data_IF_869962276556
#
_entry.id   IF_869962276556
#
_cell.length_a   1.000
_cell.length_b   1.000
_cell.length_c   1.000
_cell.angle_alpha   90.00
_cell.angle_beta   90.00
_cell.angle_gamma   90.00
#
_symmetry.space_group_name_H-M   'P 1'
#
loop_
_entity.id
_entity.type
_entity.pdbx_description
1 polymer ?
#
# COMPACT_ATOMS: atom_id res chain seq x y z
N UNK A 1 -29.17 -59.66 -16.04
CA UNK A 1 -28.10 -59.95 -16.60
C UNK A 1 -26.89 -58.91 -15.66
N UNK A 2 -26.07 -59.70 -15.00
CA UNK A 2 -24.69 -59.44 -13.86
C UNK A 2 -23.82 -58.87 -15.39
N UNK A 3 -23.75 -57.86 -14.65
CA UNK A 3 -22.17 -57.40 -15.38
C UNK A 3 -20.85 -57.28 -14.51
N UNK A 4 -20.17 -57.68 -13.96
CA UNK A 4 -18.81 -57.24 -12.94
C UNK A 4 -17.83 -56.57 -13.98
N UNK A 5 -16.99 -56.00 -12.76
CA UNK A 5 -16.15 -55.10 -12.97
C UNK A 5 -14.88 -55.32 -14.59
N UNK A 6 -13.95 -54.16 -14.63
CA UNK A 6 -12.73 -54.57 -14.21
C UNK A 6 -11.97 -52.96 -13.79
N UNK A 7 -11.17 -53.26 -12.14
CA UNK A 7 -10.23 -52.34 -11.95
C UNK A 7 -9.19 -52.12 -12.58
N UNK A 8 -8.72 -51.19 -13.16
CA UNK A 8 -7.37 -50.67 -13.51
C UNK A 8 -6.75 -50.40 -12.21
N UNK A 9 -5.40 -51.50 -11.77
CA UNK A 9 -4.36 -51.15 -11.31
C UNK A 9 -3.41 -50.17 -11.84
N UNK A 10 -3.16 -48.82 -10.81
CA UNK A 10 -1.63 -48.01 -11.81
C UNK A 10 -0.79 -48.16 -10.74
N UNK A 11 0.57 -49.00 -10.85
CA UNK A 11 1.66 -49.14 -10.40
C UNK A 11 2.34 -47.99 -9.83
N UNK A 12 2.90 -48.06 -8.72
CA UNK A 12 3.29 -47.53 -7.69
C UNK A 12 4.80 -47.11 -8.52
N UNK A 13 5.57 -45.81 -8.63
CA UNK A 13 6.53 -45.82 -9.08
C UNK A 13 7.67 -45.13 -7.93
N UNK A 14 8.81 -45.77 -6.68
CA UNK A 14 9.51 -45.43 -6.18
C UNK A 14 10.16 -44.09 -6.20
N UNK A 15 10.43 -42.84 -5.73
CA UNK A 15 11.20 -41.63 -5.79
C UNK A 15 12.19 -42.49 -4.69
N UNK A 16 13.71 -42.26 -5.48
CA UNK A 16 15.05 -42.24 -4.78
C UNK A 16 15.04 -41.15 -4.22
N UNK A 17 15.34 -40.81 -2.90
CA UNK A 17 15.91 -39.55 -2.18
C UNK A 17 17.22 -39.54 -2.45
N UNK A 18 17.81 -39.09 -3.29
CA UNK A 18 19.57 -38.16 -3.30
C UNK A 18 19.70 -37.19 -1.83
N UNK A 19 20.09 -37.61 -0.72
CA UNK A 19 21.16 -37.01 0.27
C UNK A 19 22.35 -36.00 -0.06
N UNK A 20 22.28 -34.65 0.10
CA UNK A 20 23.18 -33.88 0.08
C UNK A 20 23.77 -33.35 1.45
N UNK A 21 24.84 -34.07 1.61
CA UNK A 21 25.09 -33.61 3.16
C UNK A 21 26.18 -32.12 3.69
N UNK A 22 26.27 -31.54 4.54
CA UNK A 22 27.21 -31.21 4.81
C UNK A 22 28.67 -29.95 4.51
N UNK A 23 28.35 -29.05 5.72
CA UNK A 23 29.42 -28.60 6.25
C UNK A 23 30.39 -27.61 5.72
N UNK A 24 30.61 -26.39 5.42
CA UNK A 24 31.80 -25.38 5.32
C UNK A 24 31.74 -24.51 6.49
N UNK A 25 32.39 -24.59 7.92
CA UNK A 25 32.25 -23.59 8.71
C UNK A 25 33.76 -22.67 8.72
N UNK A 26 34.22 -21.78 8.92
CA UNK A 26 35.12 -20.86 8.72
C UNK A 26 34.69 -19.21 8.66
N UNK A 27 34.95 -18.39 9.72
CA UNK A 27 35.97 -18.10 10.60
C UNK A 27 36.78 -17.36 10.49
N UNK A 28 36.78 -16.17 10.91
CA UNK A 28 37.91 -14.96 11.45
C UNK A 28 37.56 -13.45 11.35
N UNK A 29 38.35 -13.20 12.71
CA UNK A 29 37.47 -11.84 13.76
C UNK A 29 38.26 -10.66 12.70
N UNK A 30 38.03 -9.48 12.78
CA UNK A 30 38.81 -8.28 12.35
C UNK A 30 38.58 -7.53 13.33
N UNK A 31 38.75 -6.86 14.55
CA UNK A 31 39.16 -5.97 15.45
C UNK A 31 39.49 -4.45 14.55
N UNK A 32 38.37 -3.74 15.01
CA UNK A 32 38.63 -1.94 14.31
C UNK A 32 38.67 -1.48 15.22
N UNK A 33 39.93 -0.59 15.84
CA UNK A 33 40.20 0.14 16.95
C UNK A 33 39.52 1.49 16.50
N UNK A 34 38.52 2.07 17.05
CA UNK A 34 38.55 3.89 17.87
C UNK A 34 39.10 4.56 16.61
N UNK A 35 38.71 5.16 15.96
CA UNK A 35 38.55 6.91 15.66
C UNK A 35 37.93 7.75 16.31
N UNK A 36 38.60 8.49 17.27
CA UNK A 36 38.50 9.85 17.94
C UNK A 36 38.19 11.04 16.53
N UNK A 37 36.88 11.53 16.59
CA UNK A 37 37.00 12.00 15.58
C UNK A 37 36.86 13.73 16.43
N UNK A 38 38.07 14.44 15.59
CA UNK A 38 38.04 15.73 16.09
C UNK A 38 37.49 16.75 15.76
N UNK A 39 36.19 16.94 15.92
CA UNK A 39 35.41 18.08 15.42
C UNK A 39 36.28 19.60 15.61
N UNK A 40 36.38 19.96 14.27
CA UNK A 40 37.23 21.42 13.81
C UNK A 40 35.88 22.61 14.00
N UNK A 41 36.53 23.56 14.82
CA UNK A 41 35.55 24.79 15.83
C UNK A 41 35.23 25.09 13.81
N UNK A 42 33.72 25.01 13.13
CA UNK A 42 33.81 25.90 12.46
C UNK A 42 32.27 25.75 11.36
N UNK A 43 31.81 24.44 11.77
CA UNK A 43 31.07 23.94 11.33
C UNK A 43 29.38 25.01 11.80
N UNK A 44 29.17 25.29 10.52
CA UNK A 44 27.64 26.54 10.99
C UNK A 44 26.79 24.83 10.83
N UNK A 45 26.00 24.90 12.01
CA UNK A 45 24.95 24.29 12.49
C UNK A 45 23.92 24.60 11.47
N UNK A 46 23.96 23.18 11.00
CA UNK A 46 22.75 23.22 9.95
C UNK A 46 21.61 22.78 10.66
N UNK A 47 20.46 23.59 10.91
CA UNK A 47 19.50 23.52 12.14
C UNK A 47 19.22 22.16 12.39
N UNK A 48 19.25 21.26 12.81
CA UNK A 48 18.70 20.03 12.94
C UNK A 48 17.31 20.04 12.79
N UNK A 49 16.80 19.90 11.42
CA UNK A 49 15.35 19.87 10.89
C UNK A 49 14.62 18.57 11.90
N UNK A 50 14.14 18.84 12.78
CA UNK A 50 13.01 17.71 13.52
C UNK A 50 11.76 17.05 12.17
N UNK A 51 12.88 16.10 12.05
CA UNK A 51 11.92 15.87 11.03
C UNK A 51 10.73 14.44 11.26
N UNK A 52 9.37 14.62 11.39
CA UNK A 52 9.17 13.76 12.24
C UNK A 52 8.74 12.27 11.84
N UNK A 53 9.52 11.63 12.14
CA UNK A 53 9.49 9.78 11.79
C UNK A 53 8.67 9.09 11.98
N UNK A 54 7.26 9.14 12.73
CA UNK A 54 6.68 9.06 12.93
C UNK A 54 5.74 8.22 12.01
N UNK A 55 5.15 7.26 11.42
CA UNK A 55 4.22 6.70 10.64
C UNK A 55 2.67 7.49 10.82
N UNK A 56 2.58 8.02 9.18
CA UNK A 56 1.15 8.20 8.75
C UNK A 56 0.24 7.11 8.96
N UNK A 57 -0.35 6.17 9.59
CA UNK A 57 -1.37 5.51 9.34
C UNK A 57 -2.75 5.84 9.90
N UNK A 58 -3.29 7.59 9.82
CA UNK A 58 -4.30 7.62 10.29
C UNK A 58 -5.19 7.22 9.14
N UNK A 59 -6.49 6.66 9.04
CA UNK A 59 -7.53 6.78 8.32
C UNK A 59 -8.41 7.93 8.57
N UNK A 60 -8.82 8.87 7.58
CA UNK A 60 -9.80 9.43 7.46
C UNK A 60 -11.31 8.83 6.53
N UNK A 61 -12.22 9.07 6.68
CA UNK A 61 -13.57 8.85 7.08
C UNK A 61 -13.93 8.81 5.25
N UNK A 62 -13.57 10.05 4.92
CA UNK A 62 -13.61 10.56 3.81
C UNK A 62 -11.85 10.91 2.91
N UNK A 63 -11.79 10.05 1.65
CA UNK A 63 -10.50 10.72 1.50
C UNK A 63 -10.71 10.54 -0.15
N UNK A 64 -10.18 11.77 -0.78
CA UNK A 64 -10.21 12.18 -2.46
C UNK A 64 -8.63 11.67 -2.73
N UNK A 65 -8.38 10.82 -3.36
CA UNK A 65 -6.95 9.96 -3.50
C UNK A 65 -6.80 10.29 -5.00
N UNK A 66 -6.21 11.26 -6.07
CA UNK A 66 -5.49 11.37 -7.36
C UNK A 66 -3.98 10.90 -7.27
N UNK A 67 -3.97 9.75 -7.98
CA UNK A 67 -3.12 8.78 -8.12
C UNK A 67 -2.44 9.19 -9.72
N UNK A 68 -1.08 9.78 -9.97
CA UNK A 68 -0.41 9.63 -11.20
C UNK A 68 -0.12 8.61 -11.22
N UNK A 69 0.03 7.68 -12.45
CA UNK A 69 0.45 6.88 -12.49
C UNK A 69 1.64 6.94 -13.75
N UNK A 70 3.10 6.44 -13.37
CA UNK A 70 4.37 6.81 -14.18
C UNK A 70 4.20 5.11 -14.45
N UNK A 71 3.89 4.94 -16.31
CA UNK A 71 4.19 3.43 -16.96
C UNK A 71 5.46 3.95 -17.26
N UNK A 72 6.69 3.23 -16.72
CA UNK A 72 7.68 2.60 -17.39
C UNK A 72 7.74 2.92 -19.10
N UNK A 73 8.35 3.56 -19.33
CA UNK A 73 8.25 3.87 -20.94
C UNK A 73 7.18 5.00 -21.88
N UNK A 74 6.34 5.09 -21.19
CA UNK A 74 5.48 6.29 -21.80
C UNK A 74 5.20 7.16 -21.42
N UNK A 75 5.41 8.37 -22.18
CA UNK A 75 5.73 9.45 -22.58
C UNK A 75 4.91 10.21 -21.77
N UNK A 76 3.75 10.04 -21.47
CA UNK A 76 2.76 10.17 -20.48
C UNK A 76 2.09 9.88 -19.12
N UNK A 77 1.93 10.50 -18.43
CA UNK A 77 1.34 9.60 -16.94
C UNK A 77 0.16 9.38 -17.29
N UNK A 78 -0.72 8.65 -16.52
CA UNK A 78 -2.01 7.99 -16.74
C UNK A 78 -2.50 8.69 -15.22
N UNK A 79 -3.31 9.67 -15.05
CA UNK A 79 -4.02 10.05 -13.98
C UNK A 79 -5.40 9.16 -13.63
N UNK A 80 -5.52 9.09 -12.38
CA UNK A 80 -6.06 7.84 -12.00
C UNK A 80 -6.92 9.13 -11.10
N UNK A 81 -7.97 9.60 -10.31
CA UNK A 81 -8.69 9.73 -9.58
C UNK A 81 -9.87 8.85 -9.05
N UNK A 82 -10.29 8.79 -8.08
CA UNK A 82 -10.95 8.01 -6.98
C UNK A 82 -11.02 8.73 -5.73
N UNK A 83 -12.54 8.69 -4.90
CA UNK A 83 -12.60 8.90 -3.64
C UNK A 83 -13.96 8.28 -3.30
N UNK A 84 -14.03 7.29 -2.18
CA UNK A 84 -14.68 6.94 -1.31
C UNK A 84 -15.25 8.02 0.12
N UNK A 85 -16.11 8.22 0.30
CA UNK A 85 -16.68 9.07 1.14
C UNK A 85 -17.44 8.03 2.12
N UNK A 86 -17.02 8.06 3.45
CA UNK A 86 -17.88 7.27 4.50
C UNK A 86 -17.97 8.33 5.84
N UNK A 87 -19.77 8.53 5.92
CA UNK A 87 -20.06 9.44 7.64
C UNK A 87 -19.47 9.02 8.17
N UNK A 88 -18.30 7.88 8.31
CA UNK A 88 -17.54 7.49 9.90
C UNK A 88 -16.41 6.94 9.11
N UNK A 89 -15.38 6.75 9.65
CA UNK A 89 -14.14 5.88 9.35
C UNK A 89 -14.51 4.59 9.04
N UNK A 90 -14.40 3.54 8.17
CA UNK A 90 -15.04 2.57 8.07
C UNK A 90 -14.17 1.42 9.11
N UNK A 91 -14.60 -0.02 10.21
CA UNK A 91 -13.70 -0.23 10.79
C UNK A 91 -12.68 -0.77 9.51
N UNK A 92 -11.70 -0.77 10.02
CA UNK A 92 -10.47 -1.36 9.44
C UNK A 92 -10.43 -2.78 8.76
N UNK A 93 -10.20 -3.06 7.68
CA UNK A 93 -10.54 -4.41 7.04
C UNK A 93 -9.62 -5.46 7.45
N UNK A 94 -8.92 -5.34 8.64
CA UNK A 94 -7.61 -5.82 8.54
C UNK A 94 -7.43 -5.75 10.34
N UNK A 95 -6.97 -6.72 11.05
CA UNK A 95 -6.40 -6.57 12.29
C UNK A 95 -4.70 -6.27 12.17
N UNK A 96 -4.36 -5.42 13.14
CA UNK A 96 -2.75 -5.03 13.46
C UNK A 96 -2.32 -5.98 13.88
N UNK A 97 -1.76 -7.30 13.73
CA UNK A 97 -0.58 -8.19 14.32
C UNK A 97 0.66 -7.95 14.61
N UNK A 98 1.36 -6.81 14.13
CA UNK A 98 2.68 -6.48 14.67
C UNK A 98 2.89 -4.82 14.59
N UNK A 99 3.58 -4.20 15.10
CA UNK A 99 4.30 -2.83 14.73
C UNK A 99 5.47 -3.02 15.54
N UNK A 100 6.33 -2.46 14.60
CA UNK A 100 7.88 -2.08 14.60
C UNK A 100 8.40 -1.61 13.50
N UNK A 101 9.06 -0.64 14.05
CA UNK A 101 9.82 0.92 13.42
C UNK A 101 8.68 1.93 12.65
N UNK A 102 8.89 1.18 11.29
CA UNK A 102 8.35 2.42 10.38
C UNK A 102 7.17 1.66 9.73
N UNK A 103 6.87 0.84 10.08
CA UNK A 103 5.62 -0.44 9.77
C UNK A 103 5.17 -1.47 10.26
N UNK A 104 3.68 -1.62 10.20
CA UNK A 104 2.87 -2.83 10.33
C UNK A 104 2.23 -3.51 9.72
N UNK A 105 2.80 -4.80 10.30
CA UNK A 105 1.70 -6.06 9.51
C UNK A 105 -0.34 -5.93 9.64
N UNK A 106 -0.80 -6.17 9.15
CA UNK A 106 -1.91 -6.14 9.08
C UNK A 106 -2.21 -7.80 8.35
N UNK A 107 -3.19 -8.34 9.58
CA UNK A 107 -3.72 -9.67 9.34
C UNK A 107 -5.30 -9.69 8.78
N UNK A 108 -5.70 -10.76 8.04
CA UNK A 108 -7.41 -10.75 8.55
C UNK A 108 -7.76 -12.24 7.64
N UNK A 109 -7.81 -13.06 8.78
CA UNK A 109 -8.52 -14.27 8.47
C UNK A 109 -9.93 -14.29 7.32
N UNK A 110 -9.94 -14.95 6.28
CA UNK A 110 -10.58 -14.66 5.68
C UNK A 110 -12.04 -15.26 5.90
N UNK A 111 -13.18 -14.51 6.28
CA UNK A 111 -14.69 -14.59 6.97
C UNK A 111 -15.11 -15.76 5.96
N UNK A 112 -15.83 -16.88 6.81
CA UNK A 112 -16.76 -17.59 5.99
C UNK A 112 -18.10 -17.73 6.53
N UNK A 113 -19.40 -16.80 5.90
CA UNK A 113 -19.90 -17.02 6.31
C UNK A 113 -21.30 -17.71 6.03
N UNK A 114 -21.71 -18.95 6.96
CA UNK A 114 -23.11 -20.10 6.34
C UNK A 114 -23.89 -20.13 7.08
N UNK A 115 -25.19 -19.23 6.14
CA UNK A 115 -25.05 -19.08 5.30
C UNK A 115 -24.73 -17.91 4.80
N UNK A 116 -24.51 -17.71 3.35
CA UNK A 116 -23.57 -16.95 2.53
C UNK A 116 -24.64 -15.14 3.03
N UNK A 117 -24.21 -14.52 3.65
CA UNK A 117 -24.72 -12.89 3.67
C UNK A 117 -25.84 -11.93 2.46
N UNK A 118 -26.68 -11.87 2.47
CA UNK A 118 -27.69 -10.78 1.88
C UNK A 118 -27.58 -10.05 1.08
N UNK A 119 -27.47 -9.30 -0.23
CA UNK A 119 -27.11 -8.12 -0.75
C UNK A 119 -27.47 -6.94 -0.05
N UNK A 120 -25.98 -6.51 0.21
CA UNK A 120 -25.92 -5.54 1.01
C UNK A 120 -24.80 -5.76 2.48
N UNK A 121 -25.19 -6.93 2.68
CA UNK A 121 -24.43 -7.52 3.78
C UNK A 121 -22.77 -8.13 3.51
N UNK A 122 -22.05 -7.50 4.47
CA UNK A 122 -20.53 -8.39 4.04
C UNK A 122 -20.25 -9.19 5.54
N UNK A 123 -19.23 -10.32 5.23
CA UNK A 123 -18.76 -11.36 5.80
C UNK A 123 -18.07 -10.49 6.61
N UNK A 124 -18.40 -10.33 7.92
CA UNK A 124 -17.47 -9.87 8.80
C UNK A 124 -16.54 -10.75 10.11
N UNK A 125 -15.09 -10.56 10.42
CA UNK A 125 -14.80 -11.49 11.09
C UNK A 125 -15.64 -12.09 12.27
N UNK A 126 -15.44 -13.73 12.55
CA UNK A 126 -16.37 -14.34 13.19
C UNK A 126 -17.40 -14.61 12.25
N UNK A 127 -16.85 -14.89 11.28
CA UNK A 127 -17.96 -15.57 10.37
C UNK A 127 -19.55 -15.12 10.56
N UNK A 128 -19.87 -13.65 10.61
CA UNK A 128 -20.83 -12.58 10.74
C UNK A 128 -21.15 -12.07 10.05
N UNK A 129 -22.53 -11.88 9.39
CA UNK A 129 -23.03 -11.02 8.27
C UNK A 129 -23.39 -9.06 8.76
N UNK A 130 -22.32 -8.45 8.39
CA UNK A 130 -22.77 -6.88 8.86
C UNK A 130 -22.99 -6.31 7.12
N UNK A 131 -24.25 -5.42 7.55
CA UNK A 131 -23.95 -4.08 6.89
C UNK A 131 -22.77 -3.78 6.21
N UNK A 132 -22.95 -3.54 4.92
CA UNK A 132 -21.91 -2.67 4.32
C UNK A 132 -21.87 -1.67 4.77
N UNK A 133 -21.04 -0.56 4.34
CA UNK A 133 -21.32 0.83 5.39
C UNK A 133 -21.36 1.69 4.68
N UNK A 134 -22.61 2.58 4.46
CA UNK A 134 -23.61 3.16 3.42
C UNK A 134 -22.02 4.18 2.93
N UNK A 135 -21.97 3.96 1.39
CA UNK A 135 -21.39 5.43 1.35
C UNK A 135 -22.17 6.76 1.07
N UNK A 136 -21.28 8.05 1.30
CA UNK A 136 -21.90 8.81 1.30
C UNK A 136 -21.52 9.72 -0.06
N UNK A 137 -22.89 10.69 -0.15
CA UNK A 137 -22.55 11.66 -1.44
C UNK A 137 -22.28 13.03 -1.61
N UNK A 138 -21.46 13.87 -2.41
CA UNK A 138 -21.13 14.61 -1.52
C UNK A 138 -21.20 15.68 -2.64
N UNK A 139 -22.03 15.79 -3.69
CA UNK A 139 -22.16 15.72 -5.15
C UNK A 139 -20.81 15.79 -6.00
N UNK A 140 -20.77 16.27 -7.18
CA UNK A 140 -19.44 16.04 -8.20
C UNK A 140 -18.20 17.23 -7.84
N UNK A 141 -17.52 16.43 -7.72
CA UNK A 141 -16.04 16.49 -6.92
C UNK A 141 -15.07 17.25 -8.53
N UNK A 142 -15.12 18.58 -7.98
CA UNK A 142 -13.94 18.96 -9.06
C UNK A 142 -12.71 18.77 -8.47
N UNK A 143 -11.97 18.66 -9.56
CA UNK A 143 -10.64 18.54 -9.41
C UNK A 143 -9.89 19.29 -10.79
N UNK A 144 -9.21 20.85 -9.53
CA UNK A 144 -8.30 21.61 -10.94
C UNK A 144 -6.60 21.80 -10.49
N UNK A 145 -6.02 21.96 -11.55
CA UNK A 145 -4.88 22.51 -11.26
C UNK A 145 -4.55 23.54 -12.82
N UNK A 146 -3.91 24.74 -12.20
CA UNK A 146 -3.89 25.86 -13.55
C UNK A 146 -4.31 25.33 -14.95
N UNK A 147 -5.41 25.73 -15.04
CA UNK A 147 -6.48 25.30 -16.48
C UNK A 147 -6.86 24.28 -16.55
N UNK A 148 -6.05 22.63 -16.48
CA UNK A 148 -6.58 21.32 -16.46
C UNK A 148 -7.34 21.28 -15.29
N UNK A 149 -8.54 20.58 -15.80
CA UNK A 149 -9.61 19.93 -14.68
C UNK A 149 -10.15 18.98 -14.80
N UNK A 150 -10.97 18.00 -14.17
CA UNK A 150 -11.73 16.84 -14.35
C UNK A 150 -12.68 16.67 -13.25
N UNK A 151 -13.83 16.28 -13.80
CA UNK A 151 -14.82 15.82 -12.77
C UNK A 151 -15.53 14.56 -12.46
N UNK A 152 -15.61 14.06 -11.24
CA UNK A 152 -16.02 13.42 -10.52
C UNK A 152 -17.24 12.77 -10.37
N UNK A 153 -18.08 12.24 -11.05
CA UNK A 153 -19.61 12.58 -10.51
C UNK A 153 -20.26 11.01 -10.50
N UNK A 154 -20.42 10.42 -9.17
CA UNK A 154 -20.72 9.47 -9.19
C UNK A 154 -21.91 9.05 -8.41
N UNK A 155 -23.28 9.08 -8.38
CA UNK A 155 -23.92 8.99 -7.48
C UNK A 155 -24.19 8.09 -6.14
N UNK A 156 -23.35 7.05 -6.31
CA UNK A 156 -23.22 5.89 -5.64
C UNK A 156 -22.57 6.14 -4.27
N UNK A 157 -21.23 6.80 -4.62
CA UNK A 157 -20.84 7.55 -3.53
C UNK A 157 -19.04 7.21 -3.93
N UNK A 158 -18.66 6.19 -4.87
CA UNK A 158 -17.79 5.34 -5.59
C UNK A 158 -16.92 6.22 -6.74
N UNK A 159 -16.68 7.14 -6.46
CA UNK A 159 -15.55 8.19 -7.42
C UNK A 159 -15.16 7.60 -7.90
N UNK A 160 -14.59 7.78 -9.20
CA UNK A 160 -13.78 7.22 -10.03
C UNK A 160 -13.79 7.86 -11.66
N UNK A 161 -12.26 8.43 -12.11
CA UNK A 161 -11.98 8.52 -13.85
C UNK A 161 -10.58 8.80 -13.50
N UNK A 162 -10.67 8.54 -14.89
CA UNK A 162 -9.01 8.57 -15.58
C UNK A 162 -9.13 9.36 -16.67
N UNK A 163 -7.95 9.91 -16.61
CA UNK A 163 -7.31 10.49 -17.91
C UNK A 163 -5.89 10.68 -18.75
N UNK A 164 -5.59 10.98 -19.89
CA UNK A 164 -4.22 10.85 -20.76
C UNK A 164 -3.50 12.27 -19.73
N UNK A 165 -2.61 11.92 -19.18
CA UNK A 165 -1.62 13.32 -18.62
C UNK A 165 -1.89 13.53 -17.34
N UNK A 166 -0.56 14.15 -16.98
CA UNK A 166 -1.09 14.39 -15.68
C UNK A 166 -2.15 15.67 -15.32
N UNK A 167 -2.98 15.54 -14.28
CA UNK A 167 -3.92 16.72 -13.70
C UNK A 167 -2.88 17.59 -12.97
N UNK A 168 -2.26 17.46 -12.19
CA UNK A 168 -1.22 18.73 -12.38
C UNK A 168 0.32 18.20 -11.92
N UNK A 169 1.70 18.83 -13.02
CA UNK A 169 3.01 18.78 -12.75
C UNK A 169 3.18 18.58 -11.14
N UNK A 170 4.49 18.28 -11.35
CA UNK A 170 4.84 18.29 -10.04
C UNK A 170 5.35 19.65 -9.63
N UNK A 171 5.06 19.93 -8.04
CA UNK A 171 5.15 21.01 -7.60
C UNK A 171 4.03 22.10 -7.75
N UNK A 172 3.05 21.63 -8.68
CA UNK A 172 1.35 22.48 -8.94
C UNK A 172 0.47 22.14 -7.93
N UNK A 173 0.05 22.98 -7.53
CA UNK A 173 -1.17 23.46 -6.67
C UNK A 173 -2.86 22.45 -6.98
N UNK A 174 -2.96 21.24 -6.81
CA UNK A 174 -4.13 20.59 -7.28
C UNK A 174 -5.19 20.70 -5.84
N UNK A 175 -6.44 21.40 -6.71
CA UNK A 175 -7.63 21.43 -5.58
C UNK A 175 -9.11 20.73 -5.96
N UNK A 176 -9.53 20.19 -4.88
CA UNK A 176 -10.38 19.33 -4.57
C UNK A 176 -11.77 19.99 -4.16
N UNK A 177 -12.92 20.13 -4.92
CA UNK A 177 -14.06 20.87 -4.47
C UNK A 177 -14.95 20.46 -4.68
N UNK A 178 -15.91 19.62 -3.66
CA UNK A 178 -17.26 19.15 -4.27
C UNK A 178 -18.16 20.45 -3.18
N UNK A 179 -19.40 20.46 -3.62
CA UNK A 179 -20.56 21.25 -3.34
C UNK A 179 -21.26 20.82 -2.02
N UNK A 180 -21.18 20.03 -1.97
CA UNK A 180 -22.09 19.00 -0.53
C UNK A 180 -23.20 18.21 -1.27
N UNK A 181 -24.07 17.64 -0.64
CA UNK A 181 -25.04 16.96 -1.13
C UNK A 181 -25.66 16.59 0.74
N UNK A 182 -27.05 15.84 0.15
CA UNK A 182 -27.70 14.98 1.48
C UNK A 182 -26.74 13.81 1.97
N UNK A 183 -26.45 13.70 2.92
CA UNK A 183 -25.25 12.78 3.75
C UNK A 183 -24.18 13.29 4.25
N UNK A 184 -23.45 14.66 3.55
CA UNK A 184 -21.78 14.66 3.27
C UNK A 184 -22.17 16.08 2.74
N UNK A 185 -20.99 17.08 4.03
CA UNK A 185 -20.67 18.70 3.51
C UNK A 185 -20.14 19.17 2.46
N UNK A 186 -19.99 20.35 1.78
CA UNK A 186 -18.88 20.62 1.33
C UNK A 186 -17.75 20.59 1.61
N UNK A 187 -17.20 20.71 1.21
CA UNK A 187 -15.37 20.87 1.24
C UNK A 187 -14.59 21.13 0.07
N UNK A 188 -13.78 21.99 0.71
CA UNK A 188 -12.37 21.88 -0.73
C UNK A 188 -11.09 22.38 0.10
N UNK A 189 -10.24 21.18 -0.70
CA UNK A 189 -8.74 20.95 -0.21
C UNK A 189 -8.09 20.97 -1.59
N UNK A 190 -6.75 21.30 -1.00
CA UNK A 190 -5.75 21.95 -1.77
C UNK A 190 -3.67 21.48 -1.35
N UNK A 191 -3.61 20.68 -2.14
CA UNK A 191 -2.29 19.87 -1.69
C UNK A 191 -1.26 19.85 -3.24
N UNK A 192 -0.08 20.20 -3.04
CA UNK A 192 1.02 20.39 -4.00
C UNK A 192 1.64 18.83 -4.71
N UNK A 193 1.24 18.61 -5.91
CA UNK A 193 1.79 17.47 -6.51
C UNK A 193 3.17 16.75 -5.52
N UNK A 194 3.61 15.86 -5.43
CA UNK A 194 5.02 15.83 -5.04
C UNK A 194 5.94 15.10 -7.11
N UNK A 195 7.02 15.04 -6.82
CA UNK A 195 7.63 15.13 -8.31
C UNK A 195 8.13 13.68 -7.95
N UNK A 196 7.78 12.41 -9.38
CA UNK A 196 7.97 11.47 -9.51
C UNK A 196 8.72 10.63 -8.61
N UNK A 197 8.39 9.37 -8.34
CA UNK A 197 9.43 8.67 -7.22
C UNK A 197 9.71 7.51 -7.87
N UNK A 198 11.02 7.70 -7.47
CA UNK A 198 12.02 6.94 -8.25
C UNK A 198 13.28 5.59 -7.19
N UNK A 199 12.46 4.62 -7.04
CA UNK A 199 12.72 3.62 -6.38
C UNK A 199 14.05 2.84 -7.53
N UNK A 200 15.27 2.63 -7.31
CA UNK A 200 16.53 2.11 -8.14
C UNK A 200 16.32 0.74 -7.40
N UNK A 201 16.27 0.02 -8.64
CA UNK A 201 16.24 -1.68 -8.56
C UNK A 201 14.68 -2.45 -7.53
N UNK A 202 13.65 -1.79 -7.81
CA UNK A 202 12.30 -2.01 -7.32
C UNK A 202 12.11 -3.43 -8.05
N UNK A 203 12.61 -3.84 -9.49
CA UNK A 203 12.49 -4.81 -10.12
C UNK A 203 13.07 -5.97 -9.28
N UNK A 204 14.27 -6.02 -8.93
CA UNK A 204 15.25 -7.07 -8.16
C UNK A 204 14.61 -7.62 -6.14
N UNK A 205 14.12 -6.82 -5.91
CA UNK A 205 12.87 -6.50 -4.76
C UNK A 205 12.48 -7.97 -4.28
N UNK A 206 13.14 -8.85 -3.59
CA UNK A 206 12.93 -10.14 -2.84
C UNK A 206 12.47 -9.65 -1.24
N UNK A 207 11.47 -10.94 -1.33
CA UNK A 207 11.05 -11.23 0.23
C UNK A 207 12.38 -12.33 0.27
N UNK A 208 13.36 -12.45 1.48
CA UNK A 208 13.58 -14.03 1.99
C UNK A 208 13.56 -13.83 3.72
N UNK A 209 13.25 -15.08 3.93
CA UNK A 209 13.60 -15.54 4.69
C UNK A 209 14.69 -15.22 5.76
N UNK A 210 15.01 -14.85 7.00
CA UNK A 210 15.83 -14.34 7.71
C UNK A 210 16.56 -13.33 7.97
N UNK A 211 16.18 -12.23 6.70
CA UNK A 211 16.99 -11.25 6.36
C UNK A 211 15.42 -9.73 6.48
N UNK A 212 15.63 -8.78 6.98
CA UNK A 212 14.92 -7.84 7.12
C UNK A 212 14.83 -7.43 5.28
N UNK A 213 14.03 -6.76 5.16
CA UNK A 213 14.11 -6.33 3.38
C UNK A 213 14.28 -4.25 3.38
N UNK A 214 15.27 -3.86 2.85
CA UNK A 214 15.25 -2.34 2.68
C UNK A 214 14.76 -2.40 1.21
N UNK A 215 14.05 -0.87 1.47
CA UNK A 215 13.83 -0.33 0.38
C UNK A 215 14.23 0.78 0.42
N UNK A 216 14.68 1.53 -0.75
CA UNK A 216 15.22 2.60 -0.74
C UNK A 216 14.98 3.70 -2.13
N UNK A 217 14.59 4.33 -1.96
CA UNK A 217 14.33 5.63 -2.83
C UNK A 217 15.22 7.01 -2.88
N UNK A 218 15.32 7.78 -3.82
CA UNK A 218 15.51 8.57 -4.16
C UNK A 218 14.39 10.21 -3.31
N UNK A 219 15.24 10.62 -2.42
CA UNK A 219 14.20 11.83 -1.84
C UNK A 219 14.45 13.03 -3.11
N UNK A 220 13.32 13.51 -3.05
CA UNK A 220 12.49 14.44 -3.62
C UNK A 220 11.74 15.96 -3.55
N UNK A 221 11.05 15.84 -2.48
CA UNK A 221 9.89 16.54 -1.97
C UNK A 221 9.86 16.54 -0.73
N UNK A 222 10.59 17.23 -0.13
CA UNK A 222 10.64 17.67 1.57
C UNK A 222 9.29 18.24 1.70
N UNK A 223 8.68 17.75 2.92
CA UNK A 223 7.55 17.83 4.03
C UNK A 223 6.45 16.16 3.22
N UNK A 224 6.61 15.58 1.84
CA UNK A 224 5.54 14.53 1.57
C UNK A 224 6.70 13.36 2.35
N UNK A 225 5.26 12.47 2.20
CA UNK A 225 5.92 10.95 2.79
C UNK A 225 6.01 9.99 1.21
N UNK A 226 6.57 8.63 1.94
CA UNK A 226 6.57 7.39 1.26
C UNK A 226 6.03 6.85 1.87
N UNK A 227 5.34 6.02 1.36
CA UNK A 227 4.14 4.55 1.76
C UNK A 227 4.84 3.36 1.18
N UNK A 228 4.93 2.23 1.68
CA UNK A 228 4.46 0.68 0.77
C UNK A 228 3.55 0.11 1.33
N UNK A 229 3.22 -0.65 0.11
CA UNK A 229 2.41 -1.59 0.77
C UNK A 229 2.32 -3.07 0.02
N UNK A 230 2.65 -3.61 1.11
CA UNK A 230 3.02 -4.96 0.06
C UNK A 230 1.96 -6.36 0.39
N UNK A 231 1.62 -6.98 -0.07
CA UNK A 231 0.25 -8.06 0.13
C UNK A 231 0.53 -9.23 -0.26
N UNK A 232 0.25 -10.29 0.53
CA UNK A 232 0.17 -12.00 -0.09
C UNK A 232 -0.57 -11.93 -1.52
N UNK A 233 -0.62 -13.17 -2.38
CA UNK A 233 -1.40 -13.20 -3.37
C UNK A 233 -2.40 -13.90 -2.65
N UNK A 234 -2.97 -14.39 -1.97
CA UNK A 234 -4.12 -15.01 -1.41
C UNK A 234 -5.26 -14.15 -1.08
N UNK A 235 -5.47 -13.60 -2.14
CA UNK A 235 -6.64 -12.28 -1.96
C UNK A 235 -7.40 -12.53 -3.65
N UNK A 236 -8.14 -12.91 -3.89
CA UNK A 236 -9.35 -12.91 -5.45
C UNK A 236 -9.44 -11.39 -5.73
N UNK A 237 -10.21 -11.20 -6.58
CA UNK A 237 -10.91 -9.86 -6.97
C UNK A 237 -12.66 -9.52 -6.41
N UNK A 238 -11.96 -8.85 -5.39
CA UNK A 238 -12.70 -7.94 -4.50
C UNK A 238 -12.79 -8.89 -3.28
N UNK A 239 -11.99 -9.83 -2.85
CA UNK A 239 -11.34 -10.93 -1.61
C UNK A 239 -10.29 -9.76 -0.55
N UNK A 240 -10.28 -9.67 -0.07
CA UNK A 240 -9.04 -9.08 1.06
C UNK A 240 -7.69 -10.05 1.09
N UNK A 241 -6.67 -9.64 1.14
CA UNK A 241 -5.37 -9.84 1.02
C UNK A 241 -5.38 -10.48 2.65
N UNK A 242 -5.09 -12.02 3.08
CA UNK A 242 -4.51 -12.21 4.19
C UNK A 242 -3.52 -11.53 4.90
N UNK A 243 -2.52 -11.48 4.73
CA UNK A 243 -1.55 -10.54 5.06
C UNK A 243 -1.02 -9.38 4.01
N UNK A 244 -0.87 -8.39 5.06
CA UNK A 244 -0.67 -6.80 4.32
C UNK A 244 0.32 -5.91 5.01
N UNK A 245 1.69 -6.00 4.59
CA UNK A 245 2.56 -5.24 5.24
C UNK A 245 2.79 -3.50 4.71
N UNK A 246 2.42 -2.58 5.77
CA UNK A 246 2.25 -1.13 5.38
C UNK A 246 3.35 -0.65 6.16
N UNK A 247 4.26 0.18 5.55
CA UNK A 247 4.97 1.19 5.72
C UNK A 247 4.89 2.45 5.80
N UNK A 248 5.52 3.42 6.10
CA UNK A 248 4.89 4.86 6.24
C UNK A 248 6.35 5.82 7.11
N UNK A 249 6.99 6.39 6.31
CA UNK A 249 8.35 7.40 6.48
C UNK A 249 8.31 8.70 5.45
N UNK A 250 8.95 9.86 6.24
CA UNK A 250 9.13 11.10 5.60
C UNK A 250 10.23 10.90 4.24
N UNK A 251 9.61 11.86 3.12
CA UNK A 251 10.83 11.58 2.26
C UNK A 251 12.17 11.58 2.17
N UNK A 252 12.75 12.45 3.28
CA UNK A 252 13.93 13.00 3.45
C UNK A 252 14.80 11.38 3.92
N UNK A 253 13.91 10.97 4.52
CA UNK A 253 14.99 9.29 5.35
C UNK A 253 15.47 8.17 3.74
N UNK A 254 14.55 8.72 2.69
CA UNK A 254 15.42 7.79 1.37
C UNK A 254 15.15 6.46 1.49
N UNK A 255 14.59 6.13 2.56
CA UNK A 255 14.61 4.08 2.58
C UNK A 255 14.02 3.63 3.86
N UNK A 256 13.13 2.91 3.77
CA UNK A 256 12.76 2.21 4.91
C UNK A 256 12.99 0.32 5.28
N UNK A 257 13.13 0.27 6.29
CA UNK A 257 13.68 -1.35 6.65
C UNK A 257 12.09 -1.94 7.25
N UNK A 258 11.71 -3.27 6.29
CA UNK A 258 10.68 -3.74 6.63
C UNK A 258 11.07 -4.69 7.47
N UNK A 259 10.69 -4.84 8.79
CA UNK A 259 11.56 -5.90 9.86
C UNK A 259 11.37 -7.34 9.50
N UNK A 260 12.56 -8.35 9.67
CA UNK A 260 12.81 -9.66 9.46
C UNK A 260 11.34 -10.37 9.93
N UNK A 261 10.65 -10.25 10.94
CA UNK A 261 9.21 -10.43 11.47
C UNK A 261 8.29 -10.89 9.95
N UNK A 262 8.32 -9.24 9.24
CA UNK A 262 7.54 -8.65 8.45
C UNK A 262 7.85 -9.58 7.00
N UNK A 263 9.07 -9.42 6.55
CA UNK A 263 9.86 -10.40 5.61
C UNK A 263 9.71 -11.61 5.56
N UNK A 264 9.75 -12.11 6.75
CA UNK A 264 9.23 -13.66 7.15
C UNK A 264 8.37 -13.79 6.71
N UNK A 265 6.88 -13.39 7.11
CA UNK A 265 5.76 -13.40 6.68
C UNK A 265 5.51 -13.22 5.59
N UNK A 266 5.82 -12.49 4.66
CA UNK A 266 6.02 -12.21 2.96
C UNK A 266 7.18 -13.21 2.16
N UNK A 267 7.48 -13.76 3.00
CA UNK A 267 8.66 -14.71 2.13
C UNK A 267 8.02 -16.28 2.24
N UNK A 268 7.14 -16.63 3.32
CA UNK A 268 6.58 -17.75 3.83
C UNK A 268 5.27 -17.94 2.70
N UNK A 269 5.46 -19.24 2.12
CA UNK A 269 4.98 -19.83 1.05
C UNK A 269 3.14 -20.09 1.20
N UNK A 270 3.04 -20.14 2.67
CA UNK A 270 1.59 -20.17 2.87
C UNK A 270 0.87 -19.03 2.88
N UNK A 271 0.88 -18.33 3.07
CA UNK A 271 0.35 -16.77 2.47
C UNK A 271 0.54 -16.36 0.75
N UNK A 272 0.99 -17.34 0.07
CA UNK A 272 1.30 -16.87 -1.68
C UNK A 272 0.50 -18.41 -2.55
N UNK A 273 -0.10 -18.17 -3.41
CA UNK A 273 -0.82 -19.13 -3.98
C UNK A 273 -0.55 -18.80 -5.42
N UNK A 274 -1.25 -19.25 -6.32
CA UNK A 274 -1.22 -19.24 -7.56
C UNK A 274 -2.73 -18.10 -8.45
N UNK A 275 -3.12 -17.53 -7.24
CA UNK A 275 -3.64 -16.43 -7.74
C UNK A 275 -3.89 -15.66 -8.25
N UNK A 276 -4.47 -14.16 -7.88
CA UNK A 276 -4.28 -12.74 -8.54
C UNK A 276 -2.98 -12.14 -8.06
N UNK A 277 -1.50 -12.00 -8.96
CA UNK A 277 -0.71 -11.54 -8.16
C UNK A 277 -0.81 -9.85 -7.95
N UNK A 278 -1.11 -9.66 -6.58
CA UNK A 278 -1.53 -8.05 -6.34
C UNK A 278 0.04 -7.23 -6.78
N UNK A 279 -0.18 -6.13 -7.80
CA UNK A 279 0.98 -4.66 -7.50
C UNK A 279 1.10 -4.49 -5.92
N UNK A 280 2.40 -4.38 -5.74
CA UNK A 280 2.76 -4.39 -4.66
C UNK A 280 3.08 -2.61 -5.27
N UNK A 281 2.75 -1.93 -4.13
CA UNK A 281 2.69 -0.31 -4.53
C UNK A 281 4.26 0.43 -3.20
N UNK A 282 4.90 1.32 -4.18
CA UNK A 282 5.42 2.70 -3.10
C UNK A 282 5.23 3.45 -3.73
N UNK A 283 4.55 4.42 -2.50
CA UNK A 283 3.96 5.51 -3.30
C UNK A 283 4.32 6.94 -2.80
N UNK A 284 5.02 7.67 -3.11
CA UNK A 284 5.04 9.28 -2.94
C UNK A 284 3.71 9.95 -2.76
N UNK A 285 3.07 10.30 -1.69
CA UNK A 285 2.15 10.94 -1.21
C UNK A 285 2.41 12.72 -0.31
N UNK A 286 1.48 13.44 -0.78
CA UNK A 286 1.92 14.67 -0.23
C UNK A 286 -0.16 14.63 -0.23
N UNK A 287 -0.12 14.92 1.21
CA UNK A 287 -1.94 14.79 2.06
C UNK A 287 -2.10 16.09 2.85
N UNK A 288 -3.17 17.02 2.51
CA UNK A 288 -4.07 17.79 3.33
C UNK A 288 -5.21 17.40 4.03
N UNK A 289 -5.51 17.72 5.10
CA UNK A 289 -6.46 17.31 5.27
C UNK A 289 -7.47 18.55 6.19
N UNK A 290 -8.87 18.43 6.09
CA UNK A 290 -9.69 19.24 6.34
C UNK A 290 -10.85 18.92 7.08
N UNK A 291 -11.90 20.13 7.31
CA UNK A 291 -13.36 19.77 7.63
C UNK A 291 -14.29 19.71 6.85
N UNK A 292 -15.29 18.56 6.57
CA UNK A 292 -16.42 19.28 5.43
C UNK A 292 -17.27 20.18 6.31
N UNK A 293 -18.08 21.06 5.72
CA UNK A 293 -19.16 21.54 5.91
C UNK A 293 -20.61 21.07 7.57
N UNK A 294 -20.61 19.40 7.17
CA UNK A 294 -21.18 18.80 8.04
C UNK A 294 -20.11 18.61 9.27
N UNK A 295 -19.06 18.93 9.68
CA UNK A 295 -17.88 18.61 10.61
C UNK A 295 -17.25 16.71 9.93
N UNK A 296 -17.34 16.69 9.38
CA UNK A 296 -16.48 15.34 9.02
C UNK A 296 -15.18 15.47 8.30
N UNK A 297 -14.10 14.87 9.19
CA UNK A 297 -13.08 14.77 8.39
C UNK A 297 -12.62 14.44 6.77
N UNK A 298 -11.57 15.20 6.32
CA UNK A 298 -12.04 14.76 4.34
C UNK A 298 -10.17 15.25 4.37
N UNK A 299 -9.29 14.43 3.50
CA UNK A 299 -8.48 14.35 3.27
C UNK A 299 -8.13 13.98 1.44
N UNK A 300 -7.45 15.18 1.22
CA UNK A 300 -6.92 14.89 -0.30
C UNK A 300 -5.66 14.58 -0.42
N UNK A 301 -5.10 13.05 -0.97
CA UNK A 301 -3.92 12.82 -1.19
C UNK A 301 -3.80 12.90 -2.51
N UNK A 302 -2.37 13.35 -3.39
CA UNK A 302 -1.66 13.67 -4.05
C UNK A 302 -0.68 12.43 -4.44
N UNK A 303 -0.87 11.56 -5.22
CA UNK A 303 0.35 10.69 -5.12
C UNK A 303 1.03 10.01 -6.61
N UNK A 304 2.00 9.96 -6.58
CA UNK A 304 3.44 9.04 -7.89
C UNK A 304 3.54 7.61 -7.27
N UNK A 305 3.05 6.49 -8.02
CA UNK A 305 2.92 5.39 -7.07
C UNK A 305 3.98 4.77 -8.53
N UNK A 306 4.79 3.68 -7.82
CA UNK A 306 5.30 3.05 -8.55
C UNK A 306 4.90 1.40 -8.17
N UNK A 307 4.03 0.84 -9.54
CA UNK A 307 3.48 -0.13 -9.34
C UNK A 307 4.86 -1.37 -9.62
N UNK A 308 4.43 -3.02 -8.98
CA UNK A 308 5.93 -4.20 -9.16
C UNK A 308 5.14 -5.07 -8.63
N UNK A 309 5.88 -6.35 -9.46
CA UNK A 309 5.26 -7.50 -8.76
C UNK A 309 6.42 -8.12 -8.04
N UNK A 310 6.34 -8.34 -6.63
CA UNK A 310 7.55 -8.83 -5.75
C UNK A 310 7.72 -10.54 -6.22
N UNK A 311 8.77 -10.60 -6.49
CA UNK A 311 9.11 -12.69 -6.75
C UNK A 311 8.93 -13.14 -4.69
N UNK A 312 8.10 -13.67 -4.20
CA UNK A 312 8.82 -14.23 -3.30
C UNK A 312 9.74 -15.20 -3.94
N UNK A 313 10.82 -15.29 -3.14
CA UNK A 313 12.05 -16.11 -3.89
C UNK A 313 12.11 -17.22 -2.82
N UNK A 314 10.68 -18.14 -3.76
CA UNK A 314 11.10 -19.78 -3.50
C UNK A 314 12.21 -19.46 -4.43
N UNK A 315 13.90 -20.19 -3.48
CA UNK A 315 14.47 -21.35 -4.20
C UNK A 315 13.72 -22.54 -4.45
#
# INVERSE_FOLDING_TARGET
MTRTSPHLLTPLLPLLLAACGDAGAGGADADATGVVDTVAPGDSATADVDVDTTPDFATTPATVTVIALGVPGEPSALTRASAILYPFAPAPGHDVALVEGACRMLVRPNPFCDPACEPGERCAPGDTCEPEPERAYAGAIALASDGVAMTLDEPSGWYYGDRSGDLAPAGAALTATAPGAAGFGAFSLSATMPPPLVVPGVEALRFRAGAPLVVAWTPAAPGSRVRLRFASDHGAHGLFYPLVVACDAPDEVGAITIPQAMADALADRANWGCGECPTQTIQRYARATGTAANGEDVALELVREVGFYANPGFD
#
